data_IF_807630447082
#
_entry.id   IF_807630447082
#
_cell.length_a   1.000
_cell.length_b   1.000
_cell.length_c   1.000
_cell.angle_alpha   90.00
_cell.angle_beta   90.00
_cell.angle_gamma   90.00
#
_symmetry.space_group_name_H-M   'P 1'
#
loop_
_entity.id
_entity.type
_entity.pdbx_description
1 polymer ?
#
# COMPACT_ATOMS: atom_id res chain seq x y z
N UNK A 1 67.38 15.34 5.80
CA UNK A 1 66.92 15.39 4.15
C UNK A 1 65.51 15.03 4.69
N UNK A 2 64.63 16.19 4.13
CA UNK A 2 63.21 16.25 4.46
C UNK A 2 62.53 15.28 3.07
N UNK A 3 61.94 14.66 3.39
CA UNK A 3 60.67 14.42 2.43
C UNK A 3 59.88 15.58 2.13
N UNK A 4 59.97 16.46 1.42
CA UNK A 4 58.40 17.24 1.09
C UNK A 4 58.42 17.02 -0.51
N UNK A 5 57.37 15.54 -0.73
CA UNK A 5 56.65 16.13 -1.79
C UNK A 5 55.46 15.01 -1.94
N UNK A 6 54.40 15.92 -2.35
CA UNK A 6 53.09 15.17 -2.70
C UNK A 6 51.93 13.76 -2.36
N UNK A 7 51.82 14.58 -0.99
CA UNK A 7 50.67 14.06 -0.69
C UNK A 7 49.19 14.81 -1.24
N UNK A 8 49.32 15.88 -1.83
CA UNK A 8 48.05 16.35 -2.25
C UNK A 8 47.24 16.40 -3.40
N UNK A 9 48.42 15.34 -4.15
CA UNK A 9 48.01 15.15 -5.41
C UNK A 9 46.77 13.71 -5.69
N UNK A 10 46.87 13.08 -4.51
CA UNK A 10 45.95 11.85 -4.58
C UNK A 10 44.25 12.35 -3.65
N UNK A 11 44.74 13.52 -3.21
CA UNK A 11 43.26 13.73 -2.41
C UNK A 11 42.71 14.91 -3.59
N UNK A 12 43.09 15.32 -4.72
CA UNK A 12 42.62 15.74 -5.89
C UNK A 12 42.07 14.94 -6.93
N UNK A 13 42.53 13.80 -6.98
CA UNK A 13 42.04 12.77 -7.94
C UNK A 13 41.05 12.30 -7.38
N UNK A 14 40.79 11.85 -5.95
CA UNK A 14 39.88 11.41 -5.52
C UNK A 14 38.57 12.46 -5.59
N UNK A 15 38.28 13.92 -5.38
CA UNK A 15 37.51 14.91 -5.39
C UNK A 15 37.73 14.46 -6.90
N UNK A 16 38.39 14.67 -8.02
CA UNK A 16 37.58 14.65 -9.50
C UNK A 16 37.07 13.41 -9.75
N UNK A 17 37.17 12.31 -9.41
CA UNK A 17 35.94 10.91 -9.50
C UNK A 17 34.92 11.57 -8.65
N UNK A 18 34.36 12.00 -7.77
CA UNK A 18 33.70 12.09 -6.84
C UNK A 18 32.39 13.49 -8.20
N UNK A 19 33.16 14.15 -8.27
CA UNK A 19 32.53 15.31 -8.77
C UNK A 19 31.89 14.66 -10.25
N UNK A 20 32.97 14.10 -10.84
CA UNK A 20 31.82 13.74 -12.27
C UNK A 20 31.50 12.47 -12.62
N UNK A 21 31.26 11.97 -11.45
CA UNK A 21 29.90 10.98 -11.25
C UNK A 21 28.85 11.42 -11.06
N UNK A 22 28.41 12.98 -9.99
CA UNK A 22 27.46 13.49 -9.59
C UNK A 22 27.27 14.31 -10.68
N UNK A 23 27.67 14.44 -12.05
CA UNK A 23 27.25 15.39 -13.16
C UNK A 23 26.90 14.48 -14.57
N UNK A 24 26.95 12.84 -14.16
CA UNK A 24 26.50 12.11 -15.29
C UNK A 24 25.13 10.81 -14.57
N UNK A 25 24.81 11.65 -13.43
CA UNK A 25 23.40 11.48 -13.10
C UNK A 25 22.20 12.43 -13.61
N UNK A 26 21.98 12.70 -15.02
CA UNK A 26 21.53 13.38 -16.05
C UNK A 26 20.13 12.47 -15.06
N UNK A 27 19.41 13.53 -14.52
CA UNK A 27 18.11 13.00 -13.93
C UNK A 27 17.03 14.25 -15.06
N UNK A 28 17.19 13.85 -16.21
CA UNK A 28 16.70 14.06 -17.79
C UNK A 28 15.65 13.51 -18.11
N UNK A 29 14.32 12.75 -17.52
CA UNK A 29 13.30 12.10 -17.68
C UNK A 29 12.59 12.35 -16.57
N UNK A 30 11.35 13.04 -17.07
CA UNK A 30 10.51 13.84 -15.66
C UNK A 30 10.29 12.78 -15.25
N UNK A 31 10.50 13.54 -13.20
CA UNK A 31 9.93 13.33 -12.37
C UNK A 31 8.36 13.50 -12.51
N UNK A 32 7.66 13.06 -13.48
CA UNK A 32 6.08 13.47 -13.09
C UNK A 32 5.95 13.28 -11.10
N UNK A 33 6.39 14.29 -10.72
CA UNK A 33 5.85 14.10 -9.23
C UNK A 33 4.61 13.90 -9.12
N UNK A 34 4.25 12.24 -8.79
CA UNK A 34 2.81 11.68 -8.39
C UNK A 34 2.42 12.95 -7.03
N UNK A 35 1.44 13.60 -7.25
CA UNK A 35 0.92 14.47 -6.23
C UNK A 35 -0.45 13.97 -5.71
N UNK A 36 0.03 12.96 -4.49
CA UNK A 36 -1.32 12.34 -4.43
C UNK A 36 -2.13 13.20 -2.91
N UNK A 37 -3.53 13.06 -3.60
CA UNK A 37 -4.32 13.72 -2.34
C UNK A 37 -4.53 13.29 -1.29
N UNK A 38 -5.22 14.13 -0.15
CA UNK A 38 -5.04 13.42 0.82
C UNK A 38 -5.77 12.06 1.02
N UNK A 39 -7.24 11.62 0.22
CA UNK A 39 -8.16 10.74 -0.01
C UNK A 39 -7.20 9.63 -0.77
N UNK A 40 -6.10 9.94 -1.32
CA UNK A 40 -5.35 8.69 -2.41
C UNK A 40 -4.21 8.37 -1.54
N UNK A 41 -3.83 8.98 -0.39
CA UNK A 41 -2.78 8.98 0.67
C UNK A 41 -3.47 8.03 1.82
N UNK A 42 -4.62 7.94 2.00
CA UNK A 42 -5.34 7.16 2.65
C UNK A 42 -5.42 5.62 1.80
N UNK A 43 -6.00 5.63 1.10
CA UNK A 43 -6.56 4.34 0.13
C UNK A 43 -4.60 3.80 -0.05
N UNK A 44 -3.84 4.43 -0.45
CA UNK A 44 -2.58 3.78 0.08
C UNK A 44 -2.24 3.52 1.50
N UNK A 45 -2.53 3.75 2.16
CA UNK A 45 -1.97 3.56 3.74
C UNK A 45 -2.79 2.23 4.22
N UNK A 46 -4.11 1.85 3.43
CA UNK A 46 -4.88 1.15 3.63
C UNK A 46 -4.55 -0.18 2.99
N UNK A 47 -3.85 -0.16 1.66
CA UNK A 47 -3.02 -1.39 0.65
C UNK A 47 -2.03 -1.57 1.63
N UNK A 48 -1.69 -0.98 2.57
CA UNK A 48 0.13 -1.29 3.72
C UNK A 48 -0.87 -2.12 5.08
N UNK A 49 -2.32 -1.98 4.89
CA UNK A 49 -2.43 -2.00 6.35
C UNK A 49 -3.20 -3.63 5.95
N UNK A 50 -3.80 -3.89 4.64
CA UNK A 50 -3.91 -4.95 3.97
C UNK A 50 -2.31 -5.97 3.92
N UNK A 51 -1.55 -5.58 3.43
CA UNK A 51 -0.55 -6.67 3.11
C UNK A 51 -0.29 -6.90 4.34
N UNK A 52 0.23 -5.94 5.58
CA UNK A 52 0.48 -6.66 6.77
C UNK A 52 -0.57 -7.64 7.50
N UNK A 53 -1.81 -7.39 7.57
CA UNK A 53 -2.50 -8.37 7.86
C UNK A 53 -2.56 -9.35 6.86
N UNK A 54 -2.41 -9.78 5.82
CA UNK A 54 -2.00 -10.61 4.89
C UNK A 54 -0.92 -11.54 5.76
N UNK A 55 -0.02 -10.87 5.72
CA UNK A 55 1.33 -11.21 6.20
C UNK A 55 1.00 -12.17 7.66
N UNK A 56 0.32 -11.17 8.56
CA UNK A 56 -0.22 -11.87 9.78
C UNK A 56 -0.67 -12.86 9.71
N UNK A 57 -1.68 -13.62 8.51
CA UNK A 57 -2.68 -14.36 8.71
C UNK A 57 -2.12 -15.64 8.19
N UNK A 58 -0.74 -15.30 6.94
CA UNK A 58 0.03 -16.19 6.67
C UNK A 58 0.84 -17.31 7.92
N UNK A 59 1.29 -16.44 8.52
CA UNK A 59 1.96 -17.05 9.90
C UNK A 59 0.85 -17.69 10.70
N UNK A 60 -0.43 -18.12 10.64
CA UNK A 60 -1.43 -18.69 11.83
C UNK A 60 -1.93 -17.44 12.57
N UNK A 61 -1.74 -16.43 12.34
CA UNK A 61 -2.46 -15.50 13.23
C UNK A 61 -3.77 -15.13 12.90
N UNK A 62 -4.63 -15.40 13.89
CA UNK A 62 -6.07 -14.95 13.62
C UNK A 62 -5.85 -13.15 13.79
N UNK A 63 -6.79 -12.69 12.74
CA UNK A 63 -7.04 -11.26 12.55
C UNK A 63 -7.88 -10.29 13.68
N UNK A 64 -7.52 -8.98 14.02
CA UNK A 64 -8.01 -8.48 14.65
C UNK A 64 -8.92 -7.53 13.60
N UNK A 65 -9.64 -6.67 14.67
CA UNK A 65 -10.52 -5.73 13.76
C UNK A 65 -10.15 -4.62 12.63
N UNK A 66 -9.04 -3.80 13.10
CA UNK A 66 -8.75 -3.31 11.77
C UNK A 66 -7.68 -4.22 10.61
N UNK A 67 -7.18 -5.18 10.98
CA UNK A 67 -6.39 -5.99 9.92
C UNK A 67 -7.83 -6.58 9.15
N UNK A 68 -9.20 -7.32 9.96
CA UNK A 68 -10.18 -7.63 8.82
C UNK A 68 -10.58 -6.43 8.05
N UNK A 69 -10.79 -5.25 8.34
CA UNK A 69 -11.20 -3.95 7.96
C UNK A 69 -10.64 -3.78 6.55
N UNK A 70 -8.92 -3.42 6.92
CA UNK A 70 -8.06 -3.65 5.57
C UNK A 70 -8.37 -4.51 4.47
N UNK A 71 -8.33 -5.81 4.81
CA UNK A 71 -8.44 -6.84 4.17
C UNK A 71 -9.58 -7.17 3.35
N UNK A 72 -10.76 -7.03 4.06
CA UNK A 72 -11.94 -6.94 3.29
C UNK A 72 -11.85 -5.25 2.21
N UNK A 73 -11.68 -4.23 2.74
CA UNK A 73 -11.80 -3.09 2.20
C UNK A 73 -10.34 -2.86 1.07
N UNK A 74 -9.63 -3.50 1.14
CA UNK A 74 -8.24 -3.63 -0.16
C UNK A 74 -8.86 -4.48 -1.03
N UNK A 75 -9.66 -5.63 -0.80
CA UNK A 75 -9.97 -6.86 -1.87
C UNK A 75 -11.41 -5.83 -2.67
N UNK A 76 -12.05 -4.97 -2.27
CA UNK A 76 -13.60 -4.25 -2.43
C UNK A 76 -12.87 -3.19 -3.77
N UNK A 77 -11.69 -2.71 -3.19
CA UNK A 77 -11.28 -1.94 -3.72
C UNK A 77 -10.62 -2.58 -5.17
N UNK A 78 -9.62 -3.47 -5.21
CA UNK A 78 -9.17 -4.05 -6.43
C UNK A 78 -9.95 -5.04 -6.86
N UNK A 79 -11.36 -5.21 -6.75
CA UNK A 79 -12.53 -6.02 -7.28
C UNK A 79 -12.89 -4.92 -8.43
N UNK A 80 -13.17 -3.72 -7.52
CA UNK A 80 -13.95 -2.43 -8.31
C UNK A 80 -12.78 -2.11 -9.44
N UNK A 81 -11.64 -2.46 -9.30
CA UNK A 81 -10.60 -2.31 -10.69
C UNK A 81 -10.59 -2.86 -11.49
N UNK A 82 -10.78 -4.19 -10.80
CA UNK A 82 -11.08 -5.39 -12.28
C UNK A 82 -12.53 -5.02 -12.78
N UNK A 83 -13.66 -4.12 -12.61
CA UNK A 83 -14.20 -3.92 -13.61
C UNK A 83 -15.96 -4.42 -12.49
N UNK A 84 -15.51 -5.26 -11.20
CA UNK A 84 -16.86 -6.21 -10.73
C UNK A 84 -17.53 -4.98 -11.03
N UNK A 85 -19.11 -5.76 -10.88
CA UNK A 85 -20.49 -4.21 -10.61
C UNK A 85 -20.20 -4.25 -8.97
N UNK A 86 -20.90 -3.10 -8.73
CA UNK A 86 -21.08 -3.09 -7.08
C UNK A 86 -22.33 -4.45 -6.63
N UNK A 87 -22.85 -4.52 -7.15
CA UNK A 87 -24.16 -5.88 -6.71
C UNK A 87 -22.96 -6.96 -6.63
N UNK A 88 -21.97 -7.69 -7.12
CA UNK A 88 -20.62 -8.65 -7.32
C UNK A 88 -20.21 -8.16 -5.76
N UNK A 89 -19.59 -6.86 -5.73
CA UNK A 89 -18.89 -6.80 -4.67
C UNK A 89 -19.18 -6.45 -3.13
N UNK A 90 -20.84 -6.61 -3.45
CA UNK A 90 -21.43 -6.69 -2.11
C UNK A 90 -21.60 -7.68 -1.99
N UNK A 91 -21.55 -9.22 -2.79
CA UNK A 91 -21.86 -10.29 -1.97
C UNK A 91 -20.45 -11.08 -2.08
N UNK A 92 -19.07 -10.70 -2.79
CA UNK A 92 -17.68 -10.83 -2.48
C UNK A 92 -17.16 -10.60 -1.34
N UNK A 93 -17.32 -9.26 -0.94
CA UNK A 93 -17.04 -8.97 0.44
C UNK A 93 -17.27 -9.54 1.57
N UNK A 94 -18.24 -10.66 1.67
CA UNK A 94 -19.08 -11.68 2.63
C UNK A 94 -17.90 -12.81 2.63
N UNK A 95 -17.27 -13.10 1.02
CA UNK A 95 -16.76 -14.50 0.68
C UNK A 95 -15.07 -14.28 0.97
N UNK A 96 -14.67 -13.31 1.47
CA UNK A 96 -13.41 -13.12 2.00
C UNK A 96 -12.67 -13.78 3.11
N UNK A 97 -13.53 -13.20 4.53
CA UNK A 97 -12.76 -13.98 5.74
C UNK A 97 -13.76 -14.89 6.05
N UNK A 98 -13.82 -15.52 6.79
CA UNK A 98 -14.77 -16.48 7.53
C UNK A 98 -14.46 -16.25 9.25
N UNK A 99 -15.05 -16.45 10.20
CA UNK A 99 -15.10 -16.51 11.62
C UNK A 99 -14.00 -17.47 12.13
N UNK A 100 -13.62 -18.47 11.35
CA UNK A 100 -12.19 -18.80 11.75
C UNK A 100 -10.55 -17.58 11.31
N UNK A 101 -10.84 -17.02 10.59
CA UNK A 101 -9.90 -15.98 9.97
C UNK A 101 -9.33 -14.86 11.51
N UNK A 102 -10.83 -14.42 12.31
CA UNK A 102 -10.57 -13.35 12.66
C UNK A 102 -10.38 -13.79 14.36
N UNK A 103 -9.91 -12.79 15.45
CA UNK A 103 -10.30 -12.98 16.81
C UNK A 103 -11.88 -13.12 17.58
N UNK A 104 -12.42 -13.70 18.62
CA UNK A 104 -13.23 -14.02 19.09
C UNK A 104 -13.80 -12.58 19.00
N UNK A 105 -15.43 -12.45 18.41
CA UNK A 105 -16.31 -11.28 19.38
C UNK A 105 -15.67 -9.83 17.70
N UNK A 106 -14.91 -10.09 17.25
CA UNK A 106 -14.42 -9.39 15.85
C UNK A 106 -15.80 -9.12 14.55
N UNK A 107 -16.05 -10.16 14.27
CA UNK A 107 -17.52 -10.78 13.47
C UNK A 107 -18.66 -9.98 13.64
N UNK A 108 -19.37 -10.08 14.78
CA UNK A 108 -20.27 -9.17 15.82
C UNK A 108 -19.91 -7.86 15.61
N UNK A 109 -18.52 -7.39 16.15
CA UNK A 109 -18.56 -5.75 15.51
C UNK A 109 -18.46 -5.36 14.58
N UNK A 110 -18.18 -5.86 13.28
CA UNK A 110 -18.54 -5.77 12.38
C UNK A 110 -19.55 -5.73 11.17
N UNK A 111 -20.63 -4.89 11.80
CA UNK A 111 -22.08 -4.98 11.26
C UNK A 111 -22.05 -4.44 10.14
N UNK A 112 -21.73 -3.35 9.57
CA UNK A 112 -21.79 -2.99 8.33
C UNK A 112 -19.97 -2.22 7.79
N UNK A 113 -19.92 -2.05 6.77
CA UNK A 113 -18.79 -1.23 6.19
C UNK A 113 -18.71 -0.85 5.04
N UNK A 114 -18.47 0.83 5.00
CA UNK A 114 -18.87 1.30 3.39
C UNK A 114 -17.48 2.15 2.47
N UNK A 115 -17.04 1.71 1.52
CA UNK A 115 -15.87 1.96 0.46
C UNK A 115 -16.39 2.68 -0.49
N UNK A 116 -15.68 3.76 -0.40
CA UNK A 116 -15.74 4.39 -1.42
C UNK A 116 -14.21 4.53 -2.87
N UNK A 117 -14.98 3.39 -3.90
CA UNK A 117 -14.06 2.74 -4.88
C UNK A 117 -14.22 3.52 -6.33
N UNK A 118 -13.41 3.55 -6.75
CA UNK A 118 -13.24 4.24 -8.63
C UNK A 118 -13.29 3.09 -9.03
N UNK A 119 -14.59 3.08 -10.16
CA UNK A 119 -15.16 2.15 -11.41
C UNK A 119 -14.82 3.01 -12.24
N UNK A 120 -15.24 1.98 -13.33
CA UNK A 120 -14.63 2.02 -14.92
C UNK A 120 -15.45 3.64 -14.87
N UNK A 121 -16.94 3.12 -14.60
CA UNK A 121 -17.85 4.43 -14.81
C UNK A 121 -17.77 5.85 -13.64
N UNK A 122 -17.16 6.05 -13.26
CA UNK A 122 -16.71 6.61 -11.50
C UNK A 122 -17.02 6.15 -10.41
N UNK A 123 -16.90 7.56 -9.44
CA UNK A 123 -16.51 6.60 -8.19
C UNK A 123 -18.24 6.28 -7.26
N UNK A 124 -18.07 5.27 -6.93
CA UNK A 124 -19.37 4.74 -6.13
C UNK A 124 -19.57 4.34 -4.82
N UNK A 125 -20.13 4.40 -3.72
CA UNK A 125 -20.30 3.79 -2.81
C UNK A 125 -20.68 2.61 -2.23
N UNK A 126 -19.56 1.20 -1.71
CA UNK A 126 -20.21 -0.22 -1.43
C UNK A 126 -20.13 -0.12 -0.15
N UNK A 127 -21.83 -0.46 0.06
CA UNK A 127 -21.71 -1.12 1.49
C UNK A 127 -22.36 -2.56 1.41
N UNK A 128 -21.25 -3.11 2.52
CA UNK A 128 -21.63 -4.29 2.47
C UNK A 128 -21.60 -4.68 4.21
N UNK A 129 -22.87 -5.49 4.36
CA UNK A 129 -23.65 -5.78 5.53
C UNK A 129 -23.05 -7.24 5.93
N UNK A 130 -22.67 -7.42 7.34
CA UNK A 130 -21.54 -8.35 7.54
C UNK A 130 -21.36 -8.98 7.53
N UNK A 131 -19.99 -8.48 6.59
CA UNK A 131 -19.11 -9.23 5.76
C UNK A 131 -18.13 -10.46 6.15
N UNK A 132 -18.39 -10.45 7.85
CA UNK A 132 -17.53 -11.66 8.48
C UNK A 132 -18.97 -13.38 8.22
N UNK A 133 -18.56 -14.10 7.61
CA UNK A 133 -19.80 -14.89 7.85
C UNK A 133 -19.05 -16.31 8.10
#
# INVERSE_FOLDING_TARGET
>A
MGYSCSSKLIVLLLRCTYNFLCTQFNLSKGSEIVHFTQREQDKLMLVIAADLARRRQQRGLKLNYPEAVAIISFELLEGARDGKTVAELMSYGKQILNEDDVMEGVADMLTEMEIEATFPDGTKLITVHHPIV
#
